data_IF_667617425270
#
_entry.id   IF_667617425270
#
_cell.length_a   1.000
_cell.length_b   1.000
_cell.length_c   1.000
_cell.angle_alpha   90.00
_cell.angle_beta   90.00
_cell.angle_gamma   90.00
#
_symmetry.space_group_name_H-M   'P 1'
#
loop_
_entity.id
_entity.type
_entity.pdbx_description
1 polymer ?
#
# COMPACT_ATOMS: atom_id res chain seq x y z
N UNK A 1 14.84 22.52 2.97
CA UNK A 1 14.51 22.55 1.62
C UNK A 1 15.23 23.39 1.20
N UNK A 2 15.34 22.97 -0.25
CA UNK A 2 16.11 23.90 -1.62
C UNK A 2 15.69 23.53 -2.64
N UNK A 3 15.70 24.63 -3.52
CA UNK A 3 14.92 24.13 -5.16
C UNK A 3 16.55 24.17 -5.92
N UNK A 4 16.48 23.30 -6.93
CA UNK A 4 17.68 22.60 -7.21
C UNK A 4 16.86 23.12 -8.69
N UNK A 5 18.05 24.04 -9.30
CA UNK A 5 17.65 24.03 -11.46
C UNK A 5 17.50 22.70 -11.62
N UNK A 6 18.89 22.37 -11.41
CA UNK A 6 19.15 20.99 -12.44
C UNK A 6 19.18 19.69 -11.19
N UNK A 7 18.25 19.13 -11.14
CA UNK A 7 18.18 17.80 -10.26
C UNK A 7 17.67 16.80 -11.89
N UNK A 8 18.11 15.53 -11.55
CA UNK A 8 17.83 14.37 -12.49
C UNK A 8 16.22 13.60 -11.86
N UNK A 9 16.54 13.66 -10.30
CA UNK A 9 15.25 13.18 -9.21
C UNK A 9 14.08 14.35 -8.89
N UNK A 10 12.87 13.71 -8.97
CA UNK A 10 12.19 14.63 -8.48
C UNK A 10 12.29 15.51 -7.29
N UNK A 11 13.03 14.98 -6.59
CA UNK A 11 13.24 15.40 -4.46
C UNK A 11 14.20 14.23 -4.36
N UNK A 12 15.10 14.64 -2.85
CA UNK A 12 15.94 13.48 -2.17
C UNK A 12 15.66 13.91 -0.78
N UNK A 13 15.09 13.26 -0.17
CA UNK A 13 14.80 13.34 1.66
C UNK A 13 16.34 14.08 2.39
N UNK A 14 17.44 13.67 1.89
CA UNK A 14 18.65 14.27 2.92
C UNK A 14 18.13 14.49 4.35
N UNK A 15 18.33 14.05 5.35
CA UNK A 15 18.23 14.37 6.35
C UNK A 15 18.19 15.98 6.93
N UNK A 16 17.25 16.82 7.32
CA UNK A 16 17.51 18.24 7.54
C UNK A 16 18.11 19.18 6.12
N UNK A 17 18.22 18.76 5.14
CA UNK A 17 18.32 19.09 3.69
C UNK A 17 17.91 18.58 2.70
N UNK A 18 16.66 18.22 2.81
CA UNK A 18 15.82 18.02 1.31
C UNK A 18 15.68 19.09 0.65
N UNK A 19 16.48 18.11 -0.44
CA UNK A 19 16.85 18.89 -2.12
C UNK A 19 15.18 18.54 -3.33
N UNK A 20 15.27 19.34 -3.92
CA UNK A 20 13.99 19.66 -4.70
C UNK A 20 14.54 19.96 -6.10
N UNK A 21 13.94 19.51 -7.08
CA UNK A 21 13.95 20.17 -8.50
C UNK A 21 12.96 21.32 -8.12
N UNK A 22 13.26 22.38 -8.83
CA UNK A 22 12.27 23.73 -8.78
C UNK A 22 10.55 23.42 -8.99
N UNK A 23 10.67 22.69 -10.06
CA UNK A 23 9.10 22.84 -10.62
C UNK A 23 8.01 21.83 -9.63
N UNK A 24 9.14 20.90 -8.51
CA UNK A 24 8.90 19.97 -7.17
C UNK A 24 8.51 21.20 -5.71
N UNK A 25 9.12 22.18 -5.89
CA UNK A 25 9.53 22.50 -4.65
C UNK A 25 8.19 24.51 -5.17
N UNK A 26 8.74 25.17 -6.02
CA UNK A 26 8.20 26.54 -6.17
C UNK A 26 7.06 26.13 -6.59
N UNK A 27 6.01 26.95 -6.62
CA UNK A 27 4.65 27.34 -7.03
C UNK A 27 4.26 28.64 -6.80
N UNK A 28 3.85 29.39 -8.38
CA UNK A 28 3.09 30.47 -8.46
C UNK A 28 1.82 30.41 -9.25
N UNK A 29 0.88 30.96 -8.25
CA UNK A 29 -0.22 30.78 -8.77
C UNK A 29 -1.15 31.65 -9.80
N UNK A 30 -0.03 32.78 -10.24
CA UNK A 30 -0.45 33.39 -11.41
C UNK A 30 0.07 32.82 -12.69
N UNK A 31 0.98 31.67 -12.64
CA UNK A 31 1.56 30.37 -13.87
C UNK A 31 1.15 29.54 -13.66
N UNK A 32 0.67 28.71 -12.97
CA UNK A 32 0.35 26.99 -12.50
C UNK A 32 -1.06 27.58 -11.95
N UNK A 33 -1.67 25.77 -12.49
CA UNK A 33 -3.10 25.73 -11.79
C UNK A 33 -2.76 24.67 -10.97
N UNK A 34 -4.42 24.22 -9.81
CA UNK A 34 -4.44 23.87 -9.13
C UNK A 34 -3.99 22.14 -9.43
N UNK A 35 -3.81 21.78 -10.57
CA UNK A 35 -2.75 20.46 -10.74
C UNK A 35 -1.47 20.58 -10.19
N UNK A 36 -0.29 21.18 -10.80
CA UNK A 36 0.40 21.74 -9.87
C UNK A 36 0.64 21.97 -8.74
N UNK A 37 0.02 22.99 -7.61
CA UNK A 37 -0.14 23.17 -6.38
C UNK A 37 -0.57 21.76 -5.96
N UNK A 38 -1.37 21.33 -6.40
CA UNK A 38 -1.27 19.33 -5.39
C UNK A 38 0.65 18.34 -5.67
N UNK A 39 0.62 18.50 -7.09
CA UNK A 39 2.09 18.15 -6.85
C UNK A 39 2.92 18.19 -6.54
N UNK A 40 3.20 19.95 -6.20
CA UNK A 40 4.22 20.57 -4.98
C UNK A 40 3.58 20.08 -3.70
N UNK A 41 2.34 19.95 -3.30
CA UNK A 41 1.80 19.40 -1.73
C UNK A 41 2.26 17.91 -1.68
N UNK A 42 2.00 17.49 -2.92
CA UNK A 42 2.36 15.82 -2.58
C UNK A 42 4.04 15.68 -2.81
N UNK A 43 4.78 16.35 -2.89
CA UNK A 43 6.33 15.64 -3.09
C UNK A 43 6.75 15.95 -1.71
N UNK A 44 6.47 17.41 -1.43
CA UNK A 44 6.61 18.22 -0.62
C UNK A 44 6.39 17.05 0.95
N UNK A 45 4.96 16.75 0.97
CA UNK A 45 4.64 15.61 1.86
C UNK A 45 5.30 14.52 2.34
N UNK A 46 5.45 13.99 1.13
CA UNK A 46 6.49 13.00 1.04
C UNK A 46 7.97 12.97 1.22
N UNK A 47 8.44 14.15 0.90
CA UNK A 47 9.77 14.01 1.82
C UNK A 47 10.15 14.25 3.26
N UNK A 48 9.00 14.85 3.21
CA UNK A 48 8.62 15.05 5.30
C UNK A 48 8.41 13.81 5.64
N UNK A 49 7.58 13.32 4.95
CA UNK A 49 7.17 11.71 5.51
C UNK A 49 8.74 10.96 6.01
N UNK A 50 9.42 11.16 4.63
CA UNK A 50 10.63 10.56 4.90
C UNK A 50 11.91 10.57 6.40
N UNK A 51 11.53 12.11 6.84
CA UNK A 51 12.53 12.09 8.08
C UNK A 51 11.96 11.15 8.93
N UNK A 52 10.76 10.52 8.94
CA UNK A 52 10.82 9.41 9.98
C UNK A 52 11.06 8.08 8.76
N UNK A 53 10.37 7.23 7.85
CA UNK A 53 10.24 6.45 7.28
C UNK A 53 11.59 6.63 6.01
N UNK A 54 12.95 6.22 6.57
CA UNK A 54 14.19 5.98 5.83
C UNK A 54 15.20 6.48 6.61
N UNK A 55 14.97 7.88 7.18
CA UNK A 55 15.88 8.61 7.92
C UNK A 55 16.08 8.28 9.05
N UNK A 56 15.40 8.28 9.86
CA UNK A 56 15.14 7.90 11.52
C UNK A 56 15.26 6.09 11.59
N UNK A 57 13.87 5.73 10.90
CA UNK A 57 14.44 4.21 10.70
C UNK A 57 14.40 3.91 9.28
N UNK A 58 15.75 3.00 9.00
CA UNK A 58 15.93 2.71 7.62
C UNK A 58 15.85 1.62 7.57
N UNK A 59 15.68 1.34 6.36
CA UNK A 59 15.02 -0.26 5.79
C UNK A 59 16.71 -0.73 6.49
N UNK A 60 16.72 -1.96 6.20
CA UNK A 60 18.22 -2.75 6.66
C UNK A 60 19.16 -3.12 5.37
N UNK A 61 18.47 -2.99 4.29
CA UNK A 61 19.04 -3.68 2.98
C UNK A 61 17.51 -2.85 1.66
N UNK A 62 18.37 -3.18 1.12
CA UNK A 62 17.16 -2.85 -0.68
C UNK A 62 16.34 -3.63 -0.61
N UNK A 63 16.44 -4.85 0.02
CA UNK A 63 14.94 -5.61 -0.18
C UNK A 63 13.66 -4.96 0.22
N UNK A 64 13.95 -4.64 1.03
CA UNK A 64 12.80 -3.44 1.92
C UNK A 64 12.48 -2.39 1.78
N UNK A 65 13.32 -1.74 0.38
CA UNK A 65 13.15 -0.42 -0.04
C UNK A 65 11.64 0.16 0.19
N UNK A 66 11.00 -0.23 -0.06
CA UNK A 66 9.19 -0.08 -0.12
C UNK A 66 9.06 0.20 1.25
N UNK A 67 9.33 0.13 2.70
CA UNK A 67 9.38 0.61 3.42
C UNK A 67 10.16 2.02 3.94
N UNK A 68 10.30 2.73 2.77
CA UNK A 68 10.66 4.05 2.78
C UNK A 68 9.21 4.15 2.08
N UNK A 69 9.47 3.89 0.58
CA UNK A 69 8.76 5.17 -0.16
C UNK A 69 7.53 4.65 -0.43
N UNK A 70 7.12 3.17 0.14
CA UNK A 70 5.78 2.72 0.95
C UNK A 70 5.06 3.77 1.38
N UNK A 71 5.60 3.80 2.80
CA UNK A 71 5.08 4.97 3.64
C UNK A 71 5.24 6.14 3.01
N UNK A 72 6.48 6.58 2.54
CA UNK A 72 6.43 8.19 2.16
C UNK A 72 4.80 8.33 0.73
N UNK A 73 5.30 7.30 -0.03
CA UNK A 73 3.90 7.64 -0.68
C UNK A 73 2.10 7.01 -0.20
N UNK A 74 2.09 6.41 0.67
CA UNK A 74 0.99 6.87 1.67
C UNK A 74 0.38 7.97 2.33
N UNK A 75 1.57 8.32 3.53
CA UNK A 75 1.30 9.58 4.29
C UNK A 75 1.60 10.78 3.40
N UNK A 76 1.71 11.10 2.37
CA UNK A 76 1.96 12.39 1.16
C UNK A 76 0.31 12.37 1.07
N UNK A 77 -0.58 11.70 0.29
CA UNK A 77 -1.53 11.82 0.53
C UNK A 77 -2.25 12.79 1.70
N UNK A 78 -2.40 12.05 3.24
CA UNK A 78 -2.77 12.43 4.42
C UNK A 78 -2.08 13.90 4.34
N UNK A 79 -0.95 14.23 4.55
CA UNK A 79 -0.20 15.40 4.68
C UNK A 79 -0.63 15.87 3.73
N UNK A 80 -0.97 16.13 2.57
CA UNK A 80 -1.66 17.14 1.39
C UNK A 80 -2.80 17.49 1.84
N UNK A 81 -3.79 16.59 2.09
CA UNK A 81 -4.94 16.46 2.22
C UNK A 81 -4.67 17.60 3.81
N UNK A 82 -4.23 17.40 4.79
CA UNK A 82 -3.92 17.99 6.29
C UNK A 82 -3.80 19.23 5.69
N UNK A 83 -2.81 19.53 4.63
CA UNK A 83 -2.32 20.89 4.75
C UNK A 83 -2.92 21.70 3.99
N UNK A 84 -4.25 20.92 3.09
CA UNK A 84 -4.92 21.93 2.88
C UNK A 84 -6.31 22.20 3.09
N UNK A 85 -6.66 22.23 4.60
CA UNK A 85 -7.91 21.70 4.95
C UNK A 85 -8.84 21.04 4.62
N UNK A 86 -8.41 19.68 4.17
CA UNK A 86 -9.27 18.65 3.15
C UNK A 86 -9.94 18.94 2.08
N UNK A 87 -9.32 20.62 1.28
CA UNK A 87 -10.10 20.85 0.05
C UNK A 87 -9.52 20.01 -1.23
N UNK A 88 -8.32 19.50 -0.92
CA UNK A 88 -7.73 18.87 -2.27
C UNK A 88 -8.22 16.77 -2.00
N UNK A 89 -9.19 16.76 -1.61
CA UNK A 89 -9.42 15.59 -2.07
C UNK A 89 -8.80 14.47 -1.39
N UNK A 90 -7.29 14.40 -1.61
CA UNK A 90 -6.54 13.51 -1.42
C UNK A 90 -6.77 11.75 -1.03
N UNK A 91 -7.48 11.55 -0.35
CA UNK A 91 -8.26 10.18 -0.24
C UNK A 91 -9.48 9.86 -1.79
N UNK A 92 -9.21 10.48 -2.36
CA UNK A 92 -10.11 10.05 -3.47
C UNK A 92 -8.77 10.12 -4.78
N UNK A 93 -8.14 11.34 -4.79
CA UNK A 93 -6.72 11.36 -5.95
C UNK A 93 -5.68 10.22 -5.56
N UNK A 94 -5.39 9.58 -4.05
CA UNK A 94 -4.94 8.05 -3.86
C UNK A 94 -5.04 7.35 -4.80
N UNK A 95 -6.74 7.08 -4.96
CA UNK A 95 -7.18 5.58 -5.46
C UNK A 95 -6.64 5.98 -7.28
N UNK A 96 -6.30 7.08 -7.75
CA UNK A 96 -6.50 7.33 -9.26
C UNK A 96 -4.60 7.63 -9.47
N UNK A 97 -4.09 7.79 -8.48
CA UNK A 97 -2.32 8.50 -8.75
C UNK A 97 -1.43 7.33 -8.20
N UNK A 98 -1.97 6.69 -7.19
CA UNK A 98 -1.38 5.63 -6.40
C UNK A 98 -1.81 4.44 -6.39
N UNK A 99 -3.01 3.82 -6.36
CA UNK A 99 -3.45 2.05 -6.32
C UNK A 99 -3.88 2.15 -7.99
N UNK A 100 -4.43 3.05 -8.96
CA UNK A 100 -4.13 2.93 -10.22
C UNK A 100 -3.14 2.15 -10.72
N UNK A 101 -1.78 3.09 -10.62
CA UNK A 101 -0.75 2.90 -11.34
C UNK A 101 0.27 1.71 -10.78
N UNK A 102 0.00 1.36 -9.45
CA UNK A 102 0.45 0.18 -8.81
C UNK A 102 -0.50 -1.08 -9.55
N UNK A 103 -1.67 -1.09 -9.83
CA UNK A 103 -2.19 -2.42 -10.02
C UNK A 103 -1.59 -2.09 -11.72
N UNK A 104 -1.46 -0.93 -12.20
CA UNK A 104 -1.26 -1.24 -13.61
C UNK A 104 -0.09 -1.47 -13.53
N UNK A 105 1.18 -1.40 -13.21
CA UNK A 105 2.85 -1.81 -13.26
C UNK A 105 2.78 -3.41 -12.88
N UNK A 106 1.83 -3.75 -11.67
CA UNK A 106 1.95 -4.76 -10.99
C UNK A 106 1.04 -6.19 -11.93
N UNK A 107 -0.08 -5.58 -13.38
CA UNK A 107 -0.32 -6.47 -13.85
C UNK A 107 0.46 -6.94 -15.13
N UNK A 108 1.52 -6.07 -15.36
CA UNK A 108 2.22 -6.18 -16.74
C UNK A 108 3.72 -6.98 -16.03
N UNK A 109 4.76 -6.22 -15.76
CA UNK A 109 5.69 -6.80 -14.78
C UNK A 109 5.90 -6.10 -13.52
N UNK A 110 6.65 -7.40 -12.56
CA UNK A 110 6.09 -7.49 -11.32
C UNK A 110 7.33 -7.99 -10.46
N UNK A 111 7.63 -7.60 -9.34
CA UNK A 111 8.22 -8.32 -8.48
C UNK A 111 7.02 -8.00 -6.60
N UNK A 112 7.42 -9.23 -6.09
CA UNK A 112 7.23 -9.14 -4.49
C UNK A 112 7.47 -7.86 -4.35
N UNK A 113 7.01 -6.96 -2.56
CA UNK A 113 7.70 -6.15 -2.46
C UNK A 113 8.71 -6.02 -1.39
N UNK A 114 8.71 -6.97 -1.02
CA UNK A 114 9.89 -7.45 0.03
C UNK A 114 10.72 -8.56 -1.35
N UNK A 115 11.95 -7.86 -1.71
CA UNK A 115 12.65 -9.20 -2.76
C UNK A 115 14.49 -9.02 -2.67
N UNK A 116 14.68 -9.99 -2.77
CA UNK A 116 16.21 -10.20 -2.81
C UNK A 116 17.24 -9.18 -4.28
N UNK A 117 17.96 -8.79 -3.34
CA UNK A 117 18.54 -7.32 -4.16
C UNK A 117 20.20 -7.80 -4.37
N UNK A 118 20.94 -8.02 -5.17
CA UNK A 118 22.30 -8.32 -4.98
C UNK A 118 23.30 -7.24 -5.67
N UNK A 119 22.58 -6.47 -6.90
CA UNK A 119 23.38 -5.43 -7.39
C UNK A 119 22.58 -4.45 -7.52
N UNK A 120 23.64 -3.47 -7.83
CA UNK A 120 23.46 -1.54 -8.10
C UNK A 120 22.48 -1.61 -8.63
N UNK A 121 22.67 -2.26 -9.87
CA UNK A 121 21.35 -2.01 -10.95
C UNK A 121 19.79 -2.29 -10.61
N UNK A 122 19.85 -3.65 -9.92
CA UNK A 122 18.70 -3.88 -9.13
C UNK A 122 17.86 -2.81 -8.09
N UNK A 123 18.98 -2.27 -7.58
CA UNK A 123 18.39 -1.05 -6.81
C UNK A 123 17.79 -0.48 -7.65
N UNK A 124 17.88 0.49 -8.52
CA UNK A 124 17.61 1.20 -9.18
C UNK A 124 16.69 0.61 -9.81
N UNK A 125 16.52 -0.33 -10.30
CA UNK A 125 14.88 -0.86 -10.79
C UNK A 125 14.16 -1.24 -10.01
N UNK A 126 14.62 -1.01 -8.45
CA UNK A 126 13.19 -1.23 -7.20
C UNK A 126 12.65 -0.10 -7.18
N UNK A 127 13.38 0.97 -7.68
CA UNK A 127 12.62 2.39 -7.44
C UNK A 127 11.30 2.80 -8.45
N UNK A 128 10.22 1.80 -8.40
CA UNK A 128 9.56 1.41 -9.52
C UNK A 128 8.08 1.53 -8.90
N UNK A 129 6.92 1.82 -9.41
CA UNK A 129 5.13 1.88 -8.87
C UNK A 129 4.79 0.69 -8.03
N UNK A 130 5.74 -0.18 -8.14
CA UNK A 130 5.61 -1.31 -7.42
C UNK A 130 6.15 -0.91 -5.62
N UNK A 131 7.47 -0.55 -5.74
CA UNK A 131 7.89 -0.02 -4.07
C UNK A 131 6.94 1.60 -3.48
N UNK A 132 6.58 1.86 -4.49
CA UNK A 132 5.99 3.27 -4.25
C UNK A 132 4.28 3.24 -3.93
N UNK A 133 3.66 2.94 -5.00
CA UNK A 133 2.10 2.82 -5.32
C UNK A 133 1.70 1.63 -4.48
N UNK A 134 1.94 -0.06 -5.17
CA UNK A 134 1.91 -1.20 -4.24
C UNK A 134 2.34 -0.61 -2.99
N UNK A 135 3.02 -0.35 -2.61
CA UNK A 135 3.54 -0.38 -1.36
C UNK A 135 2.52 0.59 -0.13
N UNK A 136 1.93 1.72 -0.56
CA UNK A 136 1.24 2.50 -0.14
C UNK A 136 0.18 1.96 0.01
N UNK A 137 -0.77 1.03 -0.97
CA UNK A 137 -1.63 0.96 -1.05
C UNK A 137 -2.15 -0.85 -0.18
N UNK A 138 -0.90 -1.03 0.01
CA UNK A 138 -0.58 -1.99 0.71
C UNK A 138 -0.96 -1.66 2.63
N UNK A 139 -0.24 -0.85 2.44
CA UNK A 139 -0.59 -0.45 4.35
C UNK A 139 -1.79 0.46 4.34
N UNK A 140 -2.56 1.22 3.37
CA UNK A 140 -3.74 1.86 3.15
C UNK A 140 -4.76 0.76 3.78
N UNK A 141 -4.91 -0.42 2.82
CA UNK A 141 -5.48 -1.54 3.09
C UNK A 141 -4.96 -2.14 4.66
N UNK A 142 -3.90 -2.19 5.03
CA UNK A 142 -4.10 -2.67 6.47
C UNK A 142 -4.59 -1.58 7.25
N UNK A 143 -4.24 -0.25 6.98
CA UNK A 143 -4.88 0.85 8.06
C UNK A 143 -6.21 0.59 8.08
N UNK A 144 -7.23 0.34 6.82
CA UNK A 144 -8.81 -0.03 6.78
C UNK A 144 -8.96 -1.12 7.37
N UNK A 145 -8.19 -2.28 7.21
CA UNK A 145 -8.57 -3.30 8.24
C UNK A 145 -8.81 -3.13 9.74
N UNK A 146 -8.03 -2.54 10.44
CA UNK A 146 -7.25 -2.87 11.70
C UNK A 146 -8.08 -1.74 12.14
N UNK A 147 -8.36 0.01 11.52
CA UNK A 147 -8.77 1.05 12.06
C UNK A 147 -7.07 2.17 12.32
N UNK A 148 -7.52 2.54 11.59
CA UNK A 148 -6.42 4.30 11.83
C UNK A 148 -6.20 4.66 13.46
N UNK A 149 -6.71 4.14 14.78
CA UNK A 149 -5.80 4.09 15.64
C UNK A 149 -5.20 3.36 16.33
N UNK A 150 -5.39 2.23 15.51
CA UNK A 150 -4.64 0.78 15.82
C UNK A 150 -3.54 1.18 14.80
N UNK A 151 -3.38 1.33 13.51
CA UNK A 151 -2.32 1.61 12.64
C UNK A 151 -1.69 2.51 13.26
N UNK A 152 -1.73 3.87 13.29
CA UNK A 152 -0.94 4.45 13.94
C UNK A 152 -0.26 4.24 15.40
N UNK A 153 -1.39 3.91 16.34
CA UNK A 153 -0.63 2.71 17.59
C UNK A 153 0.71 2.14 17.46
N UNK A 154 0.30 1.58 16.18
CA UNK A 154 1.37 0.21 15.74
C UNK A 154 3.14 0.79 15.08
N UNK A 155 2.28 2.21 13.95
CA UNK A 155 3.52 2.89 13.55
C UNK A 155 4.49 3.64 14.44
N UNK A 156 3.60 4.49 15.43
CA UNK A 156 4.38 4.99 16.23
C UNK A 156 5.37 4.39 17.35
N UNK A 157 4.84 2.91 17.59
CA UNK A 157 5.30 1.63 18.51
C UNK A 157 6.78 1.27 17.70
N UNK A 158 6.73 1.36 16.17
CA UNK A 158 7.20 0.46 15.45
C UNK A 158 8.53 1.76 15.33
N UNK A 159 8.26 2.98 15.03
CA UNK A 159 9.04 4.37 15.03
C UNK A 159 10.20 4.22 16.07
N UNK A 160 8.81 4.01 17.46
CA UNK A 160 10.05 4.04 18.72
C UNK A 160 10.98 3.34 18.91
N UNK A 161 10.77 2.06 18.75
CA UNK A 161 11.30 0.40 19.09
C UNK A 161 12.66 0.74 18.09
N UNK A 162 12.68 1.34 16.54
CA UNK A 162 13.38 1.11 15.38
C UNK A 162 14.95 2.50 15.30
N UNK A 163 14.15 3.60 16.52
CA UNK A 163 14.38 4.99 16.17
C UNK A 163 16.32 4.73 16.00
N UNK A 164 16.88 5.59 15.17
CA UNK A 164 18.44 5.36 14.89
C UNK A 164 19.02 4.10 14.44
N UNK A 165 18.13 3.37 14.16
CA UNK A 165 18.40 1.94 13.86
C UNK A 165 18.06 1.60 12.33
N UNK A 166 18.14 0.21 12.07
CA UNK A 166 17.27 -0.35 10.98
C UNK A 166 16.26 -1.76 11.29
N UNK A 167 15.27 -1.68 9.97
CA UNK A 167 14.53 -2.84 9.54
C UNK A 167 14.02 -3.46 8.90
N UNK A 168 13.88 -4.63 9.01
CA UNK A 168 13.36 -5.39 7.88
C UNK A 168 11.62 -5.51 8.22
N UNK A 169 10.85 -6.03 6.77
CA UNK A 169 9.33 -5.74 6.60
C UNK A 169 8.93 -6.57 8.20
N UNK A 170 9.53 -7.63 8.42
CA UNK A 170 8.79 -8.66 9.40
C UNK A 170 9.10 -7.65 10.63
N UNK A 171 9.44 -6.93 11.38
CA UNK A 171 10.03 -6.31 12.28
C UNK A 171 8.94 -5.08 12.48
N UNK A 172 8.41 -4.51 11.22
CA UNK A 172 7.26 -3.34 10.98
C UNK A 172 5.98 -4.37 11.56
N UNK A 173 5.59 -5.25 10.70
CA UNK A 173 4.54 -5.92 11.04
C UNK A 173 4.08 -6.68 12.39
N UNK A 174 5.58 -7.25 12.77
CA UNK A 174 5.88 -7.42 14.67
C UNK A 174 5.90 -6.35 15.13
N UNK A 175 6.42 -5.51 14.95
CA UNK A 175 6.01 -4.62 16.43
C UNK A 175 4.60 -4.01 15.94
N UNK A 176 3.78 -3.84 15.31
CA UNK A 176 1.73 -3.71 14.93
C UNK A 176 1.37 -4.97 15.87
N UNK A 177 1.96 -6.24 15.56
CA UNK A 177 1.54 -7.08 16.66
C UNK A 177 1.70 -7.07 18.15
N UNK A 178 2.80 -6.36 18.53
CA UNK A 178 3.06 -6.47 20.21
C UNK A 178 2.18 -5.90 20.84
N UNK A 179 1.42 -4.11 19.98
CA UNK A 179 0.66 -3.62 20.09
C UNK A 179 -0.36 -3.73 20.13
N UNK A 180 -1.04 -4.08 19.04
CA UNK A 180 -2.66 -4.09 18.34
C UNK A 180 -2.91 -5.47 18.56
N UNK A 181 -3.81 -6.02 18.91
CA UNK A 181 -4.66 -7.35 19.28
C UNK A 181 -5.87 -7.08 18.81
N UNK A 182 -6.24 -8.47 19.24
CA UNK A 182 -8.09 -8.96 18.82
C UNK A 182 -8.68 -8.33 17.38
N UNK A 183 -7.79 -8.43 16.41
CA UNK A 183 -8.18 -7.68 15.38
C UNK A 183 -8.99 -9.40 14.64
N UNK A 184 -10.35 -9.04 14.02
CA UNK A 184 -10.68 -10.02 13.44
C UNK A 184 -10.20 -10.01 11.86
N UNK A 185 -10.23 -11.55 11.40
CA UNK A 185 -9.43 -11.66 10.14
C UNK A 185 -10.27 -13.20 9.53
N UNK A 186 -9.88 -13.39 8.55
CA UNK A 186 -10.52 -14.55 8.07
C UNK A 186 -10.60 -15.63 8.61
N UNK A 187 -9.60 -15.94 9.52
CA UNK A 187 -9.69 -17.42 10.37
C UNK A 187 -9.72 -17.00 11.79
N UNK A 188 -10.87 -15.67 12.01
CA UNK A 188 -10.65 -15.42 13.62
C UNK A 188 -10.01 -14.76 13.59
N UNK A 189 -8.96 -14.78 15.02
CA UNK A 189 -7.98 -13.69 15.57
C UNK A 189 -6.51 -13.52 14.49
N UNK A 190 -6.54 -12.31 13.90
CA UNK A 190 -5.31 -12.46 13.10
C UNK A 190 -3.97 -11.53 13.58
N UNK A 191 -3.04 -12.22 12.91
CA UNK A 191 -1.99 -11.71 13.45
C UNK A 191 -1.51 -10.67 12.14
N UNK A 192 -1.06 -9.25 12.37
CA UNK A 192 -0.95 -8.18 11.23
C UNK A 192 0.14 -8.92 10.05
N UNK A 193 1.09 -9.69 10.70
CA UNK A 193 2.24 -9.90 10.51
C UNK A 193 2.08 -11.25 9.47
N UNK A 194 1.31 -12.00 9.57
CA UNK A 194 1.05 -13.26 9.30
C UNK A 194 0.02 -13.09 7.84
N UNK A 195 -0.86 -11.58 8.18
CA UNK A 195 -1.86 -11.41 6.71
C UNK A 195 -0.98 -10.34 6.01
N UNK A 196 0.13 -9.44 6.20
CA UNK A 196 0.87 -8.75 5.42
C UNK A 196 1.73 -9.19 4.75
N UNK A 197 2.46 -10.48 5.15
CA UNK A 197 3.20 -11.11 4.52
C UNK A 197 2.50 -11.79 2.91
N UNK A 198 1.56 -11.79 2.96
CA UNK A 198 0.77 -12.89 2.25
C UNK A 198 0.97 -11.50 0.47
N UNK A 199 0.85 -10.11 1.08
CA UNK A 199 0.66 -8.99 -0.03
C UNK A 199 2.16 -8.38 -0.30
N UNK A 200 3.25 -9.01 0.68
CA UNK A 200 4.55 -8.45 0.70
C UNK A 200 5.49 -9.38 -0.18
N UNK A 201 5.37 -10.64 0.16
CA UNK A 201 6.71 -12.11 -0.27
C UNK A 201 6.05 -12.33 -1.57
N UNK A 202 4.57 -11.53 -2.54
CA UNK A 202 4.27 -12.51 -3.46
C UNK A 202 4.19 -11.41 -4.12
N UNK A 203 4.45 -11.46 -5.73
CA UNK A 203 3.95 -10.60 -6.69
C UNK A 203 2.61 -10.67 -7.30
N UNK A 204 2.06 -9.48 -7.60
CA UNK A 204 0.78 -9.20 -8.19
C UNK A 204 -0.01 -8.82 -7.39
N UNK A 205 -1.50 -9.40 -7.58
CA UNK A 205 -2.53 -9.22 -7.00
C UNK A 205 -3.70 -9.98 -7.63
N UNK A 206 -4.71 -10.16 -6.72
CA UNK A 206 -5.94 -11.26 -6.89
C UNK A 206 -7.15 -10.15 -7.84
N UNK A 207 -7.55 -10.87 -9.06
CA UNK A 207 -8.57 -10.27 -9.90
C UNK A 207 -10.25 -11.37 -8.80
N UNK A 208 -10.76 -10.70 -8.04
CA UNK A 208 -12.13 -11.09 -7.39
C UNK A 208 -13.21 -11.11 -8.54
N UNK A 209 -14.11 -12.64 -8.81
CA UNK A 209 -14.87 -12.72 -9.82
C UNK A 209 -15.85 -12.82 -8.72
N UNK A 210 -17.02 -12.15 -9.29
CA UNK A 210 -18.36 -12.42 -9.14
C UNK A 210 -19.08 -13.59 -9.68
N UNK A 211 -18.98 -15.15 -9.54
CA UNK A 211 -19.29 -16.33 -10.13
C UNK A 211 -20.98 -16.25 -10.17
N UNK A 212 -21.75 -16.24 -8.94
CA UNK A 212 -22.99 -15.97 -9.10
C UNK A 212 -23.34 -15.07 -8.13
N UNK A 213 -24.34 -14.41 -8.23
CA UNK A 213 -25.40 -13.66 -7.18
C UNK A 213 -26.66 -13.93 -7.12
N UNK A 214 -27.36 -13.97 -6.16
CA UNK A 214 -28.65 -13.96 -5.99
C UNK A 214 -29.24 -13.57 -4.59
N UNK A 215 -30.07 -13.46 -4.19
CA UNK A 215 -30.93 -12.74 -3.42
C UNK A 215 -30.52 -13.30 -2.07
N UNK A 216 -29.80 -14.52 -1.92
CA UNK A 216 -29.31 -15.48 -1.31
C UNK A 216 -28.02 -15.37 -0.74
N UNK A 217 -27.07 -15.33 -1.91
CA UNK A 217 -25.64 -15.82 -1.97
C UNK A 217 -24.83 -15.55 -2.91
N UNK A 218 -23.87 -15.22 -2.65
CA UNK A 218 -22.61 -14.34 -3.06
C UNK A 218 -21.78 -15.63 -3.69
N UNK A 219 -21.44 -15.96 -4.92
CA UNK A 219 -20.40 -17.21 -5.48
C UNK A 219 -18.71 -16.14 -5.88
N UNK A 220 -18.05 -16.18 -5.19
CA UNK A 220 -16.91 -15.66 -4.93
C UNK A 220 -15.10 -16.02 -5.47
N UNK A 221 -14.76 -15.69 -6.73
CA UNK A 221 -13.44 -16.60 -6.70
C UNK A 221 -12.25 -15.87 -7.05
N UNK A 222 -11.03 -15.66 -6.88
CA UNK A 222 -9.89 -15.02 -7.30
C UNK A 222 -8.93 -16.22 -7.88
N UNK A 223 -8.40 -14.80 -8.84
CA UNK A 223 -6.85 -15.77 -9.41
C UNK A 223 -6.06 -14.49 -9.64
N UNK A 224 -4.91 -14.85 -9.89
CA UNK A 224 -4.13 -13.55 -10.18
C UNK A 224 -4.37 -12.84 -10.96
N UNK A 225 -4.77 -11.29 -11.06
CA UNK A 225 -4.82 -10.31 -12.32
C UNK A 225 -3.71 -10.32 -13.00
N UNK A 226 -3.75 -10.40 -14.64
CA UNK A 226 -2.22 -10.26 -15.57
C UNK A 226 -3.23 -9.36 -16.28
N UNK A 227 -2.44 -8.71 -17.26
CA UNK A 227 -3.31 -7.95 -18.24
C UNK A 227 -2.59 -9.14 -19.55
N UNK A 228 -1.86 -9.79 -19.55
CA UNK A 228 -1.23 -10.95 -20.15
C UNK A 228 -1.47 -11.63 -19.77
N UNK A 229 -2.35 -12.88 -19.63
CA UNK A 229 -2.73 -14.35 -19.30
C UNK A 229 -1.49 -15.07 -19.47
N UNK A 230 -0.88 -14.67 -20.88
CA UNK A 230 -0.18 -15.80 -21.24
C UNK A 230 1.68 -15.50 -20.65
N UNK A 231 1.56 -14.15 -20.56
CA UNK A 231 3.02 -13.85 -19.91
C UNK A 231 3.84 -15.21 -19.28
N UNK A 232 4.85 -14.94 -18.96
CA UNK A 232 5.61 -16.22 -18.32
C UNK A 232 6.22 -15.59 -17.29
N UNK A 233 6.09 -15.99 -15.94
CA UNK A 233 6.50 -15.28 -14.71
C UNK A 233 8.06 -15.27 -14.83
N UNK A 234 8.71 -14.43 -13.99
CA UNK A 234 9.91 -14.81 -14.04
C UNK A 234 10.71 -15.89 -13.23
N UNK A 235 11.63 -16.35 -12.92
CA UNK A 235 12.26 -17.67 -12.67
C UNK A 235 11.66 -17.89 -10.99
N UNK A 236 12.73 -16.78 -10.48
CA UNK A 236 12.93 -16.55 -9.19
C UNK A 236 11.23 -16.45 -8.50
N UNK A 237 10.26 -15.72 -8.80
CA UNK A 237 8.87 -15.37 -8.61
C UNK A 237 7.77 -16.66 -9.17
N UNK A 238 8.29 -17.53 -9.80
CA UNK A 238 7.10 -18.58 -10.13
C UNK A 238 6.39 -19.29 -9.36
N UNK A 239 7.02 -19.56 -8.14
CA UNK A 239 6.57 -20.66 -7.12
C UNK A 239 6.61 -19.64 -5.83
N UNK A 240 5.58 -18.93 -5.24
CA UNK A 240 5.49 -18.00 -4.44
C UNK A 240 4.65 -18.45 -3.22
N UNK A 241 5.15 -18.52 -1.83
CA UNK A 241 4.89 -19.19 -0.51
C UNK A 241 3.07 -19.54 -0.70
N UNK A 242 2.65 -18.41 -1.12
CA UNK A 242 1.15 -18.43 -1.09
C UNK A 242 0.34 -18.54 -2.25
N UNK A 243 1.06 -19.43 -3.56
CA UNK A 243 0.60 -19.78 -4.27
C UNK A 243 -0.11 -18.72 -5.31
N UNK A 244 0.14 -17.23 -5.07
CA UNK A 244 -0.76 -16.07 -5.52
C UNK A 244 -2.59 -16.40 -5.45
N UNK A 245 -2.07 -16.71 -3.87
CA UNK A 245 -3.53 -16.81 -2.85
C UNK A 245 -3.28 -15.68 -2.10
N UNK A 246 -4.60 -14.95 -1.77
CA UNK A 246 -5.11 -13.94 -0.57
C UNK A 246 -5.60 -14.43 -0.30
N UNK A 247 -5.84 -13.81 1.14
CA UNK A 247 -6.98 -13.55 1.93
C UNK A 247 -7.25 -12.13 1.66
N UNK A 248 -8.63 -11.85 1.31
CA UNK A 248 -8.93 -10.52 0.61
C UNK A 248 -10.04 -10.13 1.06
N UNK A 249 -9.91 -9.13 1.61
CA UNK A 249 -11.01 -8.64 2.57
C UNK A 249 -12.08 -7.88 1.80
N UNK A 250 -13.13 -7.87 1.84
CA UNK A 250 -14.21 -7.60 1.19
C UNK A 250 -15.28 -6.90 1.82
N UNK A 251 -15.08 -5.42 1.27
CA UNK A 251 -16.46 -4.37 1.51
C UNK A 251 -17.40 -4.39 1.05
N UNK A 252 -19.04 -4.65 1.54
CA UNK A 252 -20.21 -4.48 1.19
C UNK A 252 -21.01 -4.05 1.52
N UNK A 253 -21.90 -3.47 1.02
CA UNK A 253 -22.99 -2.70 1.41
C UNK A 253 -24.72 -3.30 0.49
N UNK A 254 -25.62 -3.45 1.76
CA UNK A 254 -26.58 -3.91 0.99
C UNK A 254 -27.60 -2.62 0.53
N UNK A 255 -28.18 -2.25 -0.16
CA UNK A 255 -28.87 -0.85 -0.15
C UNK A 255 -28.18 0.26 0.46
N UNK A 256 -28.98 0.76 1.54
CA UNK A 256 -28.90 1.81 3.12
C UNK A 256 -28.29 0.79 4.13
N UNK A 257 -28.16 -0.35 4.23
CA UNK A 257 -27.67 -0.97 5.44
C UNK A 257 -26.20 -0.76 5.62
N UNK A 258 -25.40 -0.58 7.08
CA UNK A 258 -24.36 -0.24 6.94
C UNK A 258 -22.98 -1.17 6.62
N UNK A 259 -21.97 -0.50 6.33
CA UNK A 259 -20.93 -1.14 5.32
C UNK A 259 -20.54 -2.73 6.29
N UNK A 260 -20.24 -3.51 5.29
CA UNK A 260 -19.86 -4.89 6.48
C UNK A 260 -18.66 -5.43 5.42
N UNK A 261 -17.51 -5.87 6.36
CA UNK A 261 -16.30 -6.89 6.09
C UNK A 261 -16.71 -7.88 5.94
N UNK A 262 -16.55 -9.00 4.76
CA UNK A 262 -16.04 -10.18 4.50
C UNK A 262 -14.86 -10.37 3.90
N UNK A 263 -14.54 -12.11 4.01
CA UNK A 263 -13.06 -12.10 4.09
C UNK A 263 -13.06 -13.51 2.52
N UNK A 264 -12.98 -12.76 1.60
CA UNK A 264 -12.68 -14.18 0.65
C UNK A 264 -11.04 -14.97 0.83
N UNK A 265 -11.43 -16.02 1.58
CA UNK A 265 -10.36 -17.39 2.16
C UNK A 265 -9.43 -17.58 0.72
N UNK A 266 -7.85 -17.90 1.33
CA UNK A 266 -7.17 -18.17 0.79
C UNK A 266 -7.24 -19.95 0.06
N UNK A 267 -7.22 -20.59 1.21
CA UNK A 267 -7.62 -22.14 1.05
C UNK A 267 -9.04 -22.34 0.71
N UNK A 268 -9.91 -21.71 0.24
CA UNK A 268 -11.42 -22.30 -0.46
C UNK A 268 -11.73 -22.20 -1.26
N UNK A 269 -12.08 -22.94 -2.79
CA UNK A 269 -13.12 -22.23 -3.52
C UNK A 269 -14.13 -21.48 -3.21
N UNK A 270 -14.20 -20.01 -2.71
CA UNK A 270 -14.81 -19.68 -1.75
C UNK A 270 -16.50 -19.71 -2.61
N UNK A 271 -17.41 -20.45 -1.92
CA UNK A 271 -19.35 -20.38 -2.35
C UNK A 271 -19.24 -19.48 -0.52
N UNK A 272 -19.46 -18.44 -0.27
CA UNK A 272 -20.25 -17.73 0.32
C UNK A 272 -21.89 -17.88 0.39
N UNK A 273 -21.83 -18.71 1.49
CA UNK A 273 -23.14 -18.94 2.11
C UNK A 273 -23.50 -17.96 3.06
N UNK A 274 -24.61 -17.14 2.64
CA UNK A 274 -25.03 -16.32 3.23
C UNK A 274 -26.38 -16.83 3.29
N UNK A 275 -26.77 -17.30 5.39
CA UNK A 275 -28.09 -17.46 5.43
C UNK A 275 -28.84 -16.21 5.68
N UNK A 276 -29.31 -16.17 4.45
CA UNK A 276 -30.70 -14.72 4.47
C UNK A 276 -31.71 -15.79 4.97
N UNK A 277 -32.90 -15.37 5.92
CA UNK A 277 -33.85 -15.56 5.93
C UNK A 277 -34.62 -13.95 5.22
N UNK A 278 -35.00 -14.09 3.81
CA UNK A 278 -35.54 -12.95 3.67
C UNK A 278 -37.28 -12.92 3.85
N UNK A 279 -37.75 -12.90 5.29
CA UNK A 279 -39.27 -12.36 5.46
C UNK A 279 -39.38 -11.31 4.12
N UNK A 280 -40.33 -11.37 3.19
CA UNK A 280 -40.81 -10.80 2.64
C UNK A 280 -42.09 -9.91 3.28
N UNK A 281 -41.96 -8.71 3.71
CA UNK A 281 -43.37 -8.48 4.20
C UNK A 281 -43.42 -7.65 2.83
#
# INVERSE_FOLDING_TARGET
MVALPDFDAGAMENWGLITYREGRLLYNEKLYGPAEKRRVALVVAHELAHQWFGDLVTMKWWEDLWLNEGFASYVEFLGADVISDNNMRMKEYFILDALTKGLMRDSVSSHPLSFKIDKASEVEEAFDPISYDKGGSVLRMIAAIIGEENFNKGVAHYISKFAYSNAEAADLWGAMDEVVHGIEGPYGNMKILDYADQWTSQMGFPLVTVQSFNNTHVKLTQKRYRKNPKAKDPKSYRYPKYGFKWDVPIWYKEGTKALKLAWLKRGMYGSYSYNYSIKRG
#
